data_IF_439093394412
#
_entry.id   IF_439093394412
#
_cell.length_a   1.000
_cell.length_b   1.000
_cell.length_c   1.000
_cell.angle_alpha   90.00
_cell.angle_beta   90.00
_cell.angle_gamma   90.00
#
_symmetry.space_group_name_H-M   'P 1'
#
loop_
_entity.id
_entity.type
_entity.pdbx_description
1 polymer ?
#
# COMPACT_ATOMS: atom_id res chain seq x y z
N UNK A 1 -28.02 -17.80 -33.73
CA UNK A 1 -28.28 -18.14 -32.40
C UNK A 1 -27.65 -17.80 -31.41
N UNK A 2 -27.98 -17.11 -30.36
CA UNK A 2 -28.03 -16.22 -29.29
C UNK A 2 -27.66 -17.24 -28.53
N UNK A 3 -27.12 -17.70 -27.40
CA UNK A 3 -26.37 -18.15 -26.26
C UNK A 3 -26.76 -17.12 -24.81
N UNK A 4 -27.67 -17.04 -24.38
CA UNK A 4 -28.23 -16.35 -22.99
C UNK A 4 -27.54 -17.04 -22.02
N UNK A 5 -26.49 -16.81 -21.54
CA UNK A 5 -26.41 -17.27 -20.40
C UNK A 5 -26.71 -16.49 -18.70
N UNK A 6 -27.67 -17.29 -18.53
CA UNK A 6 -28.64 -16.55 -16.93
C UNK A 6 -27.76 -17.27 -15.94
N UNK A 7 -27.04 -16.77 -14.89
CA UNK A 7 -26.17 -16.95 -13.58
C UNK A 7 -27.23 -16.34 -12.32
N UNK A 8 -28.73 -16.78 -12.07
CA UNK A 8 -29.60 -16.34 -10.85
C UNK A 8 -28.98 -17.11 -9.67
N UNK A 9 -28.50 -15.98 -8.49
CA UNK A 9 -28.90 -16.02 -7.18
C UNK A 9 -28.65 -17.16 -6.59
N UNK A 10 -27.81 -17.08 -5.12
CA UNK A 10 -28.14 -16.85 -4.00
C UNK A 10 -26.95 -17.00 -3.27
N UNK A 11 -27.38 -16.12 -1.89
CA UNK A 11 -26.93 -15.90 -0.51
C UNK A 11 -26.88 -17.31 0.70
N UNK A 12 -25.60 -17.13 1.14
CA UNK A 12 -25.66 -17.23 2.63
C UNK A 12 -24.87 -16.24 3.57
N UNK A 13 -26.32 -15.50 3.98
CA UNK A 13 -26.12 -14.96 5.66
C UNK A 13 -25.03 -15.72 6.32
N UNK A 14 -23.90 -15.84 6.95
CA UNK A 14 -23.41 -16.22 8.24
C UNK A 14 -23.67 -15.51 9.33
N UNK A 15 -24.74 -15.49 10.09
CA UNK A 15 -24.55 -15.01 11.36
C UNK A 15 -24.04 -15.80 12.35
N UNK A 16 -22.52 -15.29 13.08
CA UNK A 16 -22.83 -15.98 14.16
C UNK A 16 -21.63 -14.65 15.14
N UNK A 17 -22.91 -15.14 16.38
CA UNK A 17 -22.96 -14.53 17.48
C UNK A 17 -21.77 -15.29 18.50
N UNK A 18 -21.10 -14.40 19.28
CA UNK A 18 -20.70 -14.79 20.87
C UNK A 18 -19.85 -13.57 21.24
N UNK A 19 -19.34 -12.82 21.69
CA UNK A 19 -19.94 -12.75 23.52
C UNK A 19 -18.74 -13.50 24.09
N UNK A 20 -17.66 -12.85 24.49
CA UNK A 20 -17.12 -13.16 26.11
C UNK A 20 -16.15 -11.73 26.12
N UNK A 21 -16.40 -11.00 27.62
CA UNK A 21 -16.16 -11.22 28.75
C UNK A 21 -14.68 -11.19 29.04
N UNK A 22 -14.60 -9.62 29.73
CA UNK A 22 -13.01 -9.75 29.88
C UNK A 22 -12.10 -10.23 31.52
N UNK A 23 -10.99 -9.90 31.02
CA UNK A 23 -10.25 -9.70 32.39
C UNK A 23 -9.47 -8.35 32.73
N UNK A 24 -9.85 -7.60 33.74
CA UNK A 24 -8.51 -6.44 33.88
C UNK A 24 -7.50 -7.12 34.61
N UNK A 25 -6.10 -6.57 34.52
CA UNK A 25 -5.22 -7.34 34.89
C UNK A 25 -3.98 -5.84 34.86
N UNK A 26 -4.11 -5.13 36.08
CA UNK A 26 -3.01 -4.55 36.37
C UNK A 26 -2.42 -5.30 37.03
N UNK A 27 -0.69 -5.37 36.31
CA UNK A 27 0.37 -5.54 37.64
C UNK A 27 1.72 -4.68 36.86
N UNK A 28 2.43 -3.91 37.87
CA UNK A 28 3.39 -3.05 38.06
C UNK A 28 4.88 -4.26 37.66
N UNK A 29 5.74 -3.57 37.04
CA UNK A 29 6.71 -3.52 37.72
C UNK A 29 8.06 -2.82 36.85
N UNK A 30 8.69 -2.07 37.25
CA UNK A 30 9.88 -0.62 36.95
C UNK A 30 11.04 -2.02 37.25
N UNK A 31 12.00 -1.72 36.35
CA UNK A 31 13.40 -1.91 36.41
C UNK A 31 14.14 -1.09 36.47
N UNK A 32 15.11 -0.28 37.12
CA UNK A 32 15.85 0.40 37.53
C UNK A 32 17.11 -0.70 36.98
N UNK A 33 17.88 0.61 35.69
CA UNK A 33 18.89 0.10 34.79
C UNK A 33 19.81 0.98 35.91
N UNK A 34 20.89 0.20 36.26
CA UNK A 34 22.35 0.69 37.14
C UNK A 34 23.11 1.68 36.14
N UNK A 35 23.52 2.36 35.99
CA UNK A 35 24.86 3.24 35.48
C UNK A 35 25.95 1.92 36.03
N UNK A 36 26.70 1.25 35.12
CA UNK A 36 27.87 0.96 34.71
C UNK A 36 28.93 1.04 34.00
N UNK A 37 30.10 2.12 34.58
CA UNK A 37 30.97 2.45 33.99
C UNK A 37 31.83 1.86 33.10
N UNK A 38 32.01 3.15 32.59
CA UNK A 38 33.48 2.92 31.39
C UNK A 38 34.20 2.11 31.61
N UNK A 39 34.71 1.21 30.83
CA UNK A 39 35.96 0.46 30.89
C UNK A 39 36.37 0.51 29.37
N UNK A 40 37.25 1.22 29.06
CA UNK A 40 38.29 1.61 27.63
C UNK A 40 38.99 0.22 27.89
N UNK A 41 39.81 -0.29 26.73
CA UNK A 41 40.50 -1.09 26.14
C UNK A 41 40.42 -1.54 25.16
N UNK A 42 41.18 -0.91 24.25
CA UNK A 42 41.60 -1.51 23.06
C UNK A 42 43.45 -2.06 22.76
N UNK A 43 43.87 -2.85 22.43
CA UNK A 43 44.35 -2.62 20.93
C UNK A 43 44.08 -4.19 19.68
N UNK A 44 44.81 -3.66 18.68
CA UNK A 44 44.89 -4.79 17.94
C UNK A 44 43.79 -4.82 16.38
N UNK A 45 43.90 -4.37 15.56
CA UNK A 45 44.79 -4.09 14.52
C UNK A 45 45.30 -4.81 14.17
N UNK A 46 44.27 -6.03 12.80
CA UNK A 46 45.04 -6.43 12.01
C UNK A 46 43.98 -7.70 11.55
N UNK A 47 42.83 -7.09 11.21
CA UNK A 47 41.21 -8.00 10.56
C UNK A 47 40.57 -6.83 9.79
N UNK A 48 40.96 -6.21 8.49
CA UNK A 48 40.29 -5.60 7.76
C UNK A 48 40.36 -6.06 6.40
N UNK A 49 41.21 -7.01 5.99
CA UNK A 49 41.45 -7.10 4.58
C UNK A 49 40.59 -8.05 4.17
N UNK A 50 39.27 -8.52 4.54
CA UNK A 50 38.70 -9.14 3.71
C UNK A 50 36.71 -9.07 3.87
N UNK A 51 36.54 -7.66 3.59
CA UNK A 51 35.19 -7.15 3.97
C UNK A 51 34.81 -8.02 2.33
N UNK A 52 34.17 -8.60 1.83
CA UNK A 52 33.46 -8.35 0.76
C UNK A 52 32.80 -7.16 0.65
N UNK A 53 33.24 -6.70 -0.60
CA UNK A 53 32.96 -4.96 -1.14
C UNK A 53 31.13 -5.61 -0.94
N UNK A 54 30.55 -4.42 -0.48
CA UNK A 54 29.47 -3.61 -0.36
C UNK A 54 28.88 -3.77 -1.73
N UNK A 55 27.81 -4.51 -1.91
CA UNK A 55 26.98 -4.21 -3.25
C UNK A 55 26.97 -2.87 -3.50
N UNK A 56 26.75 -2.27 -4.66
CA UNK A 56 26.09 -0.64 -4.72
C UNK A 56 25.01 -0.48 -3.86
N UNK A 57 24.92 0.66 -3.55
CA UNK A 57 23.85 1.30 -2.74
C UNK A 57 22.73 0.93 -3.60
N UNK A 58 22.24 0.22 -3.75
CA UNK A 58 20.71 -0.28 -3.81
C UNK A 58 20.12 0.87 -2.88
N UNK A 59 18.77 1.45 -3.93
CA UNK A 59 18.26 2.87 -3.47
C UNK A 59 18.45 2.21 -1.92
N UNK A 60 18.11 3.38 -0.87
CA UNK A 60 17.65 3.13 0.61
C UNK A 60 16.30 2.75 0.64
N UNK A 61 15.86 2.08 1.60
CA UNK A 61 14.41 1.43 1.67
C UNK A 61 13.93 3.20 1.98
N UNK A 62 14.20 3.90 2.62
CA UNK A 62 13.09 5.52 3.02
C UNK A 62 13.23 5.84 1.38
N UNK A 63 14.03 5.79 0.30
CA UNK A 63 13.52 6.27 -1.15
C UNK A 63 12.92 5.25 -1.60
N UNK A 64 12.75 3.72 -1.25
CA UNK A 64 11.53 3.19 -1.89
C UNK A 64 10.48 4.04 -1.64
N UNK A 65 10.37 3.57 0.07
CA UNK A 65 9.41 3.91 0.66
C UNK A 65 8.25 5.42 0.40
N UNK A 66 9.66 5.97 0.29
CA UNK A 66 9.05 7.49 -0.12
C UNK A 66 8.38 7.90 -1.59
N UNK A 67 9.03 7.20 -2.43
CA UNK A 67 8.52 7.13 -3.87
C UNK A 67 6.97 6.25 -4.10
N UNK A 68 7.43 5.11 -3.58
CA UNK A 68 5.95 4.57 -3.53
C UNK A 68 4.55 5.38 -3.08
N UNK A 69 4.85 6.18 -1.66
CA UNK A 69 4.28 7.09 -1.38
C UNK A 69 3.85 8.09 -2.20
N UNK A 70 4.64 8.98 -2.69
CA UNK A 70 4.58 10.05 -3.36
C UNK A 70 3.65 9.36 -4.84
N UNK A 71 3.92 8.77 -5.19
CA UNK A 71 3.29 8.01 -6.37
C UNK A 71 1.88 7.85 -6.15
N UNK A 72 1.19 7.55 -4.99
CA UNK A 72 0.02 7.31 -4.46
C UNK A 72 -0.54 8.82 -4.17
N UNK A 73 -0.06 9.50 -3.49
CA UNK A 73 -0.45 10.94 -3.27
C UNK A 73 -0.57 11.78 -4.14
N UNK A 74 0.24 11.74 -5.39
CA UNK A 74 -0.13 12.63 -6.56
C UNK A 74 -1.35 11.40 -7.13
N UNK A 75 -1.70 10.15 -7.48
CA UNK A 75 -2.52 9.83 -8.16
C UNK A 75 -3.72 10.12 -7.41
N UNK A 76 -3.91 10.07 -5.97
CA UNK A 76 -4.92 11.01 -5.35
C UNK A 76 -5.54 12.59 -6.03
N UNK A 77 -4.46 12.84 -5.54
CA UNK A 77 -4.74 14.28 -6.23
C UNK A 77 -5.08 14.85 -7.58
N UNK A 78 -4.70 13.94 -8.13
CA UNK A 78 -5.17 13.65 -9.87
C UNK A 78 -6.61 13.48 -10.13
N UNK A 79 -6.61 12.35 -9.50
CA UNK A 79 -7.92 11.73 -9.49
C UNK A 79 -9.36 13.04 -8.92
N UNK A 80 -8.37 13.70 -7.81
CA UNK A 80 -9.65 15.34 -7.39
C UNK A 80 -9.85 15.75 -8.50
N UNK A 81 -8.95 16.11 -9.21
CA UNK A 81 -8.78 16.93 -10.11
C UNK A 81 -9.87 16.81 -11.36
N UNK A 82 -9.63 15.36 -12.19
CA UNK A 82 -10.23 14.95 -12.61
C UNK A 82 -11.78 14.78 -12.31
N UNK A 83 -12.08 14.69 -11.13
CA UNK A 83 -13.55 14.78 -10.79
C UNK A 83 -14.26 15.88 -10.21
N UNK A 84 -13.38 16.80 -10.40
CA UNK A 84 -14.04 18.50 -10.18
C UNK A 84 -15.10 18.59 -11.23
N UNK A 85 -15.88 19.15 -10.17
CA UNK A 85 -17.09 20.21 -10.68
C UNK A 85 -18.10 18.65 -11.50
N UNK A 86 -17.37 17.13 -11.11
CA UNK A 86 -18.82 15.73 -11.67
C UNK A 86 -18.86 16.03 -12.68
N UNK A 87 -17.84 15.98 -14.16
CA UNK A 87 -18.11 16.09 -15.46
C UNK A 87 -18.89 14.35 -15.65
N UNK A 88 -19.70 14.75 -16.66
CA UNK A 88 -19.97 13.16 -17.26
C UNK A 88 -19.11 11.95 -17.05
N UNK A 89 -20.18 10.70 -17.04
CA UNK A 89 -18.64 10.07 -17.04
C UNK A 89 -18.10 9.53 -17.98
N UNK A 90 -18.58 9.49 -19.31
CA UNK A 90 -18.37 9.30 -20.85
C UNK A 90 -16.65 10.17 -20.96
N UNK A 91 -16.96 11.39 -19.96
CA UNK A 91 -15.74 12.26 -20.16
C UNK A 91 -14.66 11.76 -19.01
N UNK A 92 -15.25 11.17 -18.13
CA UNK A 92 -14.14 11.29 -17.37
C UNK A 92 -13.81 9.33 -17.38
N UNK A 93 -14.36 8.54 -17.34
CA UNK A 93 -14.10 7.20 -17.25
C UNK A 93 -12.50 6.98 -18.02
N UNK A 94 -12.67 6.89 -19.26
CA UNK A 94 -11.02 6.84 -19.67
C UNK A 94 -10.07 7.52 -19.18
N UNK A 95 -10.13 8.77 -18.34
CA UNK A 95 -9.30 9.32 -18.03
C UNK A 95 -9.05 9.01 -16.52
N UNK A 96 -9.41 8.28 -15.95
CA UNK A 96 -9.47 7.64 -14.18
C UNK A 96 -8.91 5.88 -15.20
N UNK A 97 -9.29 5.47 -16.07
CA UNK A 97 -8.26 4.31 -15.99
C UNK A 97 -7.46 4.41 -16.48
N UNK A 98 -6.61 5.57 -17.15
CA UNK A 98 -5.60 5.81 -18.11
C UNK A 98 -4.74 5.84 -16.39
N UNK A 99 -5.40 7.44 -15.89
CA UNK A 99 -4.30 7.39 -14.59
C UNK A 99 -4.12 6.05 -13.78
N UNK A 100 -5.31 4.95 -13.52
CA UNK A 100 -5.15 3.81 -12.63
C UNK A 100 -3.56 2.75 -13.43
N UNK A 101 -3.90 2.68 -14.66
CA UNK A 101 -3.31 1.65 -15.57
C UNK A 101 -1.48 2.15 -15.00
N UNK A 102 -1.55 3.90 -15.51
CA UNK A 102 0.01 4.67 -15.01
C UNK A 102 0.59 4.85 -13.95
N UNK A 103 -0.43 4.57 -13.21
CA UNK A 103 -0.05 4.45 -11.46
C UNK A 103 0.29 2.99 -11.07
N UNK A 104 -0.59 2.06 -11.65
CA UNK A 104 -0.07 0.86 -11.52
C UNK A 104 1.21 0.80 -12.31
N UNK A 105 1.64 0.74 -12.99
CA UNK A 105 2.88 0.68 -13.86
C UNK A 105 3.82 1.45 -12.64
N UNK A 106 4.06 2.52 -12.43
CA UNK A 106 4.96 3.38 -11.73
C UNK A 106 4.98 2.31 -10.48
N UNK A 107 3.71 2.20 -9.87
CA UNK A 107 4.15 0.92 -8.22
C UNK A 107 4.57 -0.33 -8.58
N UNK A 108 4.61 -0.66 -9.65
CA UNK A 108 5.02 -2.39 -9.92
C UNK A 108 6.80 -1.75 -10.26
N UNK A 109 7.13 -1.51 -11.05
CA UNK A 109 8.41 -0.43 -11.31
C UNK A 109 9.27 -0.38 -9.51
N UNK A 110 8.66 0.34 -8.60
CA UNK A 110 8.99 0.21 -7.39
C UNK A 110 9.19 -0.91 -6.32
N UNK A 111 7.94 -1.56 -6.92
CA UNK A 111 7.98 -2.57 -5.96
C UNK A 111 9.15 -3.74 -6.48
N UNK A 112 9.02 -3.56 -6.99
CA UNK A 112 10.59 -4.64 -7.88
C UNK A 112 11.59 -3.93 -7.16
N UNK A 113 11.74 -2.88 -6.47
CA UNK A 113 13.02 -2.54 -5.90
C UNK A 113 12.68 -2.70 -4.22
N UNK A 114 11.24 -2.39 -3.62
CA UNK A 114 11.03 -2.89 -2.56
C UNK A 114 11.51 -4.53 -2.24
N UNK A 115 11.48 -5.38 -3.67
CA UNK A 115 11.59 -6.97 -3.62
C UNK A 115 13.16 -6.98 -3.12
N UNK A 116 13.86 -6.54 -3.91
CA UNK A 116 15.09 -6.68 -3.69
C UNK A 116 16.01 -5.95 -2.60
N UNK A 117 15.02 -5.42 -1.48
CA UNK A 117 15.32 -4.82 -0.24
C UNK A 117 15.30 -6.25 0.94
N UNK A 118 15.96 -6.39 1.73
CA UNK A 118 16.08 -7.21 3.35
C UNK A 118 14.33 -6.93 3.82
N UNK A 119 14.17 -7.81 4.71
CA UNK A 119 13.03 -7.72 5.66
C UNK A 119 13.11 -6.78 6.28
N UNK A 120 14.10 -6.08 6.95
CA UNK A 120 13.67 -4.55 7.90
C UNK A 120 13.44 -3.63 6.69
N UNK A 121 14.36 -3.49 5.27
CA UNK A 121 14.02 -2.55 4.42
C UNK A 121 12.71 -2.96 3.95
N UNK A 122 11.87 -3.66 3.39
CA UNK A 122 10.58 -4.05 3.39
C UNK A 122 9.38 -3.09 4.20
N UNK A 123 9.73 -3.91 5.87
CA UNK A 123 9.03 -3.47 6.56
C UNK A 123 9.00 -1.76 6.40
N UNK A 124 10.52 -0.95 6.70
CA UNK A 124 10.58 0.60 6.54
C UNK A 124 9.90 0.90 5.41
N UNK A 125 10.11 0.49 4.20
CA UNK A 125 8.58 0.85 3.44
C UNK A 125 7.84 1.06 3.00
N UNK A 126 7.13 -0.06 3.66
CA UNK A 126 5.53 -0.37 4.34
C UNK A 126 5.41 0.32 5.26
N UNK A 127 6.15 0.65 6.26
CA UNK A 127 5.17 2.20 7.06
C UNK A 127 5.33 3.25 6.45
N UNK A 128 6.27 3.70 5.43
CA UNK A 128 6.26 4.64 4.68
C UNK A 128 4.73 4.99 3.99
N UNK A 129 4.73 4.05 3.20
CA UNK A 129 3.52 3.55 2.45
C UNK A 129 2.38 4.35 3.23
N UNK A 130 2.30 3.16 4.43
CA UNK A 130 1.40 3.76 5.15
C UNK A 130 0.84 4.67 5.97
N UNK A 131 1.76 5.52 6.18
CA UNK A 131 1.93 7.11 6.62
C UNK A 131 1.33 7.46 5.28
N UNK A 132 1.66 7.15 3.80
CA UNK A 132 0.81 8.14 3.02
C UNK A 132 -0.50 8.61 3.29
N UNK A 133 -1.15 7.60 3.23
CA UNK A 133 -2.69 7.66 3.92
C UNK A 133 -2.90 8.72 4.97
N UNK A 134 -2.43 9.00 5.66
CA UNK A 134 -2.38 10.23 6.42
C UNK A 134 -2.30 11.82 6.54
N UNK A 135 -1.73 11.53 5.22
CA UNK A 135 -0.77 13.42 4.57
C UNK A 135 -1.54 13.52 3.33
N UNK A 136 -3.05 12.60 3.14
CA UNK A 136 -4.21 12.88 2.17
C UNK A 136 -4.47 14.20 2.93
N UNK A 137 -4.72 15.61 2.25
CA UNK A 137 -5.32 16.66 2.84
C UNK A 137 -6.89 16.40 2.97
N UNK A 138 -7.51 16.96 3.77
CA UNK A 138 -9.43 16.67 4.17
C UNK A 138 -9.79 16.75 3.59
N UNK A 139 -9.86 17.94 2.51
CA UNK A 139 -10.36 18.84 1.53
C UNK A 139 -10.45 17.31 0.30
N UNK A 140 -9.68 17.02 0.06
CA UNK A 140 -9.18 15.85 -1.22
C UNK A 140 -9.87 14.61 -0.79
N UNK A 141 -9.84 14.35 0.26
CA UNK A 141 -10.83 12.87 1.10
C UNK A 141 -12.03 13.33 0.67
N UNK A 142 -12.88 14.73 0.88
CA UNK A 142 -13.99 14.93 0.75
C UNK A 142 -14.70 15.45 -0.34
N UNK A 143 -13.43 15.63 -1.47
CA UNK A 143 -13.80 15.60 -2.46
C UNK A 143 -14.26 14.43 -3.19
N UNK A 144 -13.10 13.23 -2.57
CA UNK A 144 -12.90 11.39 -3.07
C UNK A 144 -14.29 11.27 -2.96
N UNK A 145 -15.21 11.22 -1.48
CA UNK A 145 -16.05 11.08 -0.99
C UNK A 145 -17.41 11.34 -1.98
N UNK A 146 -17.38 12.28 -2.19
CA UNK A 146 -18.24 13.35 -2.88
C UNK A 146 -18.37 12.84 -4.37
N UNK A 147 -17.36 12.69 -4.95
CA UNK A 147 -17.13 11.79 -6.29
C UNK A 147 -17.62 10.29 -6.33
N UNK A 148 -17.16 9.85 -5.62
CA UNK A 148 -17.87 8.42 -5.51
C UNK A 148 -19.49 8.65 -5.08
N UNK A 149 -19.62 9.31 -4.59
CA UNK A 149 -21.55 9.59 -4.50
C UNK A 149 -22.00 9.62 -5.49
N UNK A 150 -21.63 10.70 -6.12
CA UNK A 150 -21.98 10.86 -7.74
C UNK A 150 -21.94 10.44 -8.68
N UNK A 151 -20.75 9.20 -8.78
CA UNK A 151 -20.59 8.32 -9.44
C UNK A 151 -20.92 6.75 -9.10
N UNK A 152 -22.24 6.91 -8.32
CA UNK A 152 -22.45 5.10 -7.93
C UNK A 152 -22.92 4.65 -8.23
N UNK A 153 -23.56 5.33 -10.10
CA UNK A 153 -24.43 4.84 -10.61
C UNK A 153 -23.62 3.86 -11.44
N UNK A 154 -22.79 4.59 -11.88
CA UNK A 154 -21.50 3.74 -12.92
C UNK A 154 -20.91 2.63 -12.26
N UNK A 155 -20.98 1.57 -12.59
CA UNK A 155 -19.93 0.44 -11.67
C UNK A 155 -18.64 -0.19 -12.44
N UNK A 156 -18.17 0.81 -13.73
CA UNK A 156 -16.78 0.40 -14.01
C UNK A 156 -15.84 1.87 -13.22
N UNK A 157 -16.55 3.00 -13.21
CA UNK A 157 -16.23 4.18 -12.45
C UNK A 157 -15.90 4.02 -11.38
N UNK A 158 -16.81 3.17 -10.59
CA UNK A 158 -17.58 3.09 -8.71
C UNK A 158 -16.15 2.14 -8.59
N UNK A 159 -16.15 1.05 -9.50
CA UNK A 159 -14.50 -0.18 -9.34
C UNK A 159 -13.43 0.43 -9.55
N UNK A 160 -13.04 1.66 -10.63
CA UNK A 160 -12.01 2.54 -10.26
C UNK A 160 -11.43 3.01 -9.27
N UNK A 161 -12.36 3.89 -8.75
CA UNK A 161 -12.41 4.62 -7.16
C UNK A 161 -11.65 3.61 -6.61
N UNK A 162 -12.43 2.46 -6.27
CA UNK A 162 -12.14 1.39 -4.85
C UNK A 162 -10.72 1.15 -5.60
N UNK A 163 -10.18 0.42 -6.76
CA UNK A 163 -8.94 -0.04 -6.82
C UNK A 163 -8.01 1.18 -6.80
N UNK A 164 -8.19 2.29 -6.43
CA UNK A 164 -7.38 3.65 -6.31
C UNK A 164 -6.97 3.74 -4.82
N UNK A 165 -8.20 3.11 -4.10
CA UNK A 165 -7.86 3.38 -2.22
C UNK A 165 -6.67 2.06 -2.55
N UNK A 166 -6.88 1.23 -2.77
CA UNK A 166 -6.11 -0.07 -2.59
C UNK A 166 -4.48 -0.32 -3.87
N UNK A 167 -4.57 1.23 -4.14
CA UNK A 167 -3.67 1.16 -5.65
C UNK A 167 -2.01 0.49 -5.21
N UNK A 168 -1.46 0.86 -3.71
CA UNK A 168 0.01 0.67 -3.26
C UNK A 168 0.11 -0.72 -2.97
N UNK A 169 -0.99 -1.53 -2.97
CA UNK A 169 -0.74 -2.97 -2.95
C UNK A 169 0.11 -3.50 -4.21
N UNK A 170 -0.02 -2.92 -5.91
CA UNK A 170 0.80 -2.75 -6.80
C UNK A 170 2.65 -2.90 -6.65
N UNK A 171 2.81 -2.38 -5.06
CA UNK A 171 4.11 -2.06 -4.97
C UNK A 171 4.64 -3.07 -3.65
N UNK A 172 3.71 -3.68 -3.02
CA UNK A 172 3.96 -4.77 -2.31
C UNK A 172 3.26 -5.92 -2.81
N UNK A 173 3.98 -6.53 -3.36
CA UNK A 173 4.23 -7.88 -3.95
C UNK A 173 3.63 -9.21 -3.43
N UNK A 174 3.73 -9.23 -2.13
CA UNK A 174 3.20 -10.04 -0.74
C UNK A 174 1.75 -9.72 -0.87
N UNK A 175 1.21 -8.59 -0.66
CA UNK A 175 -0.55 -8.19 -0.38
C UNK A 175 -1.31 -8.24 -1.71
N UNK A 176 -0.55 -7.85 -2.66
CA UNK A 176 -0.54 -8.22 -4.05
C UNK A 176 -1.29 -9.47 -4.50
N UNK A 177 -0.24 -10.54 -4.29
CA UNK A 177 -1.05 -11.80 -4.27
C UNK A 177 -1.53 -12.54 -3.49
N UNK A 178 -1.92 -12.06 -2.18
CA UNK A 178 -2.93 -12.22 -1.21
C UNK A 178 -4.05 -11.93 -1.98
N UNK A 179 -4.43 -10.84 -1.99
CA UNK A 179 -5.25 -10.05 -2.55
C UNK A 179 -5.94 -9.96 -3.43
N UNK A 180 -5.12 -9.96 -4.58
CA UNK A 180 -5.78 -10.14 -5.79
C UNK A 180 -4.58 -11.12 -7.26
N UNK A 181 -4.52 -12.42 -6.18
CA UNK A 181 -3.60 -13.57 -7.07
C UNK A 181 -3.39 -13.80 -8.69
N UNK A 182 -4.69 -13.22 -9.58
CA UNK A 182 -4.81 -13.60 -10.78
C UNK A 182 -4.27 -12.19 -11.79
N UNK A 183 -4.41 -11.31 -10.50
CA UNK A 183 -3.63 -9.43 -10.76
C UNK A 183 -2.14 -9.75 -11.16
N UNK A 184 -1.96 -10.40 -9.52
CA UNK A 184 -0.36 -10.68 -9.50
C UNK A 184 0.28 -11.49 -10.91
N UNK A 185 -0.45 -12.45 -11.25
CA UNK A 185 0.11 -13.31 -11.94
C UNK A 185 -0.13 -12.96 -13.60
N UNK A 186 -0.83 -11.86 -13.99
CA UNK A 186 -1.15 -11.18 -15.23
C UNK A 186 0.35 -10.25 -14.91
N UNK A 187 0.41 -9.84 -13.93
CA UNK A 187 1.40 -9.35 -13.88
C UNK A 187 3.11 -9.91 -14.24
N UNK A 188 3.14 -10.72 -14.06
CA UNK A 188 4.21 -12.01 -13.31
C UNK A 188 4.98 -11.87 -12.25
N UNK A 189 3.96 -10.99 -11.39
CA UNK A 189 4.58 -11.29 -10.12
C UNK A 189 4.32 -12.54 -9.25
N UNK A 190 5.06 -13.73 -8.65
CA UNK A 190 5.03 -14.65 -8.51
C UNK A 190 6.09 -14.54 -6.99
#
# INVERSE_FOLDING_TARGET
MRAVFAWGRTLPIFLLLALALGVAACSSEEPQQQETEETSQAPASDRLENIPALPPPSRSAEEVGEAVAQIYLNAIAELVVLTQGTPPVEEIAPQVDNLRQETITALVQWGEKREELDTRGKETCDRLIQLAFTHIPEQDLAALQNAQTAYRGDAELSSAFEDMYFITRYAIFELLREQAPMEADRLGIH
#
